data_IF_272201084032
#
_entry.id   IF_272201084032
#
_cell.length_a   1.000
_cell.length_b   1.000
_cell.length_c   1.000
_cell.angle_alpha   90.00
_cell.angle_beta   90.00
_cell.angle_gamma   90.00
#
_symmetry.space_group_name_H-M   'P 1'
#
loop_
_entity.id
_entity.type
_entity.pdbx_description
1 polymer ?
#
# COMPACT_ATOMS: atom_id res chain seq x y z
N UNK A 1 -4.73 65.38 -22.59
CA UNK A 1 -3.69 66.25 -21.71
C UNK A 1 -2.37 65.60 -21.32
N UNK A 2 -0.99 66.28 -21.12
CA UNK A 2 0.48 65.99 -20.82
C UNK A 2 0.26 66.45 -19.17
N UNK A 3 1.28 65.27 -18.70
CA UNK A 3 1.97 65.82 -17.56
C UNK A 3 3.62 64.74 -17.52
N UNK A 4 4.53 65.70 -17.61
CA UNK A 4 5.91 64.85 -17.82
C UNK A 4 7.10 64.57 -16.32
N UNK A 5 7.61 64.06 -16.20
CA UNK A 5 8.54 64.25 -14.71
C UNK A 5 9.36 65.66 -14.85
N UNK A 6 9.95 65.74 -13.31
CA UNK A 6 11.12 65.87 -13.51
C UNK A 6 11.71 64.73 -12.70
N UNK A 7 13.33 64.56 -12.60
CA UNK A 7 14.34 64.67 -12.98
C UNK A 7 15.47 65.39 -11.99
N UNK A 8 16.61 64.32 -11.62
CA UNK A 8 17.77 64.78 -10.64
C UNK A 8 18.33 65.74 -10.40
N UNK A 9 18.95 66.21 -9.18
CA UNK A 9 20.71 66.38 -9.34
C UNK A 9 21.15 65.30 -8.51
N UNK A 10 22.23 65.55 -8.03
CA UNK A 10 23.60 65.46 -8.89
C UNK A 10 25.31 65.36 -8.23
N UNK A 11 25.83 64.59 -8.79
CA UNK A 11 27.51 64.72 -8.04
C UNK A 11 28.24 65.27 -7.09
N UNK A 12 28.97 64.33 -6.01
CA UNK A 12 30.00 65.16 -5.42
C UNK A 12 30.67 64.33 -5.25
N UNK A 13 32.29 64.18 -5.34
CA UNK A 13 33.56 63.32 -5.28
C UNK A 13 33.94 64.10 -4.14
N UNK A 14 35.12 63.34 -3.50
CA UNK A 14 36.41 62.64 -3.52
C UNK A 14 36.74 61.92 -1.93
N UNK A 15 37.86 60.87 -1.95
CA UNK A 15 38.80 60.88 -2.80
C UNK A 15 39.87 59.58 -1.82
N UNK A 16 41.02 58.87 -2.81
CA UNK A 16 41.96 58.13 -2.24
C UNK A 16 42.10 57.47 -0.46
N UNK A 17 42.92 56.62 -0.51
CA UNK A 17 43.82 55.80 -1.28
C UNK A 17 43.52 54.24 -0.58
N UNK A 18 43.99 53.08 -0.75
CA UNK A 18 45.02 53.28 -2.09
C UNK A 18 45.29 51.52 -1.78
N UNK A 19 46.35 50.91 -3.28
CA UNK A 19 46.39 49.46 -3.32
C UNK A 19 47.45 48.96 -3.82
N UNK A 20 47.99 47.69 -3.28
CA UNK A 20 49.09 47.12 -4.27
C UNK A 20 48.82 45.62 -4.07
N UNK A 21 48.63 44.78 -4.93
CA UNK A 21 48.52 43.34 -4.78
C UNK A 21 49.53 42.40 -4.97
N UNK A 22 49.78 41.55 -4.16
CA UNK A 22 50.66 40.36 -4.34
C UNK A 22 49.85 38.78 -4.64
N UNK A 23 50.59 37.57 -5.62
CA UNK A 23 50.17 36.48 -5.86
C UNK A 23 50.52 34.82 -4.80
N UNK A 24 49.59 33.96 -5.11
CA UNK A 24 50.28 32.72 -4.19
C UNK A 24 51.61 32.19 -4.90
N UNK A 25 52.17 31.56 -4.11
CA UNK A 25 53.44 30.51 -4.81
C UNK A 25 53.77 29.34 -3.52
N UNK A 26 53.95 28.24 -4.91
CA UNK A 26 54.69 26.51 -4.42
C UNK A 26 56.19 26.97 -4.80
N UNK A 27 56.75 26.15 -3.52
CA UNK A 27 57.79 25.39 -4.60
C UNK A 27 58.12 23.93 -3.93
N UNK A 28 58.37 22.86 -5.30
CA UNK A 28 59.16 21.82 -5.53
C UNK A 28 59.96 20.80 -4.79
N UNK A 29 59.26 19.63 -4.86
CA UNK A 29 60.18 18.76 -5.46
C UNK A 29 61.46 17.80 -5.02
N UNK A 30 61.27 16.54 -4.85
CA UNK A 30 62.37 15.75 -5.22
C UNK A 30 62.16 14.44 -4.74
N UNK A 31 62.70 13.31 -4.62
CA UNK A 31 63.41 12.44 -5.77
C UNK A 31 63.30 10.94 -6.03
N UNK A 32 62.90 10.23 -7.17
CA UNK A 32 62.78 8.75 -7.22
C UNK A 32 62.51 7.95 -5.74
N UNK A 33 61.91 6.26 -6.28
CA UNK A 33 61.96 5.21 -7.08
C UNK A 33 60.65 4.43 -7.18
N UNK A 34 60.97 3.68 -8.38
CA UNK A 34 60.20 2.81 -8.44
C UNK A 34 61.00 1.28 -8.44
N UNK A 35 59.45 -0.07 -7.70
CA UNK A 35 59.47 -0.67 -9.05
C UNK A 35 57.86 -1.15 -8.69
N UNK A 36 57.63 -2.11 -10.08
CA UNK A 36 56.25 -2.71 -10.20
C UNK A 36 56.26 -4.20 -9.51
N UNK A 37 54.77 -4.74 -9.07
CA UNK A 37 54.11 -5.51 -9.89
C UNK A 37 52.74 -5.88 -9.63
N UNK A 38 51.91 -6.10 -10.74
CA UNK A 38 50.95 -7.23 -10.94
C UNK A 38 49.72 -7.35 -9.52
N UNK A 39 48.53 -7.41 -9.32
CA UNK A 39 47.27 -8.48 -9.78
C UNK A 39 46.75 -8.68 -7.82
N UNK A 40 45.37 -8.81 -7.70
CA UNK A 40 43.96 -8.38 -7.00
C UNK A 40 44.42 -9.59 -5.86
N UNK A 41 44.12 -9.68 -4.92
CA UNK A 41 43.32 -10.57 -3.35
C UNK A 41 41.87 -10.35 -3.44
N UNK A 42 41.41 -11.70 -3.70
CA UNK A 42 39.61 -11.63 -3.58
C UNK A 42 39.95 -11.77 -1.92
N UNK A 43 38.84 -11.50 -1.08
CA UNK A 43 38.96 -11.79 0.21
C UNK A 43 37.03 -12.14 0.53
N UNK A 44 37.43 -13.15 -0.28
CA UNK A 44 36.18 -14.43 0.48
C UNK A 44 35.94 -14.34 1.76
N UNK A 45 35.44 -14.20 2.68
CA UNK A 45 35.22 -14.15 4.28
C UNK A 45 34.24 -15.29 4.47
N UNK A 46 34.23 -16.51 4.86
CA UNK A 46 33.55 -17.39 4.89
C UNK A 46 32.35 -17.59 5.91
N UNK A 47 31.23 -17.40 5.88
CA UNK A 47 30.60 -17.46 6.92
C UNK A 47 30.35 -19.12 7.21
N UNK A 48 31.37 -19.30 8.21
CA UNK A 48 31.17 -20.88 9.36
C UNK A 48 30.07 -20.91 9.97
N UNK A 49 29.13 -21.74 9.94
CA UNK A 49 28.14 -21.67 10.44
C UNK A 49 28.49 -22.34 11.78
N UNK A 50 28.56 -21.95 12.81
CA UNK A 50 28.50 -22.30 14.19
C UNK A 50 27.87 -22.52 14.70
N UNK A 51 27.10 -23.60 14.44
CA UNK A 51 25.83 -24.17 15.43
C UNK A 51 26.20 -23.87 16.75
N UNK A 52 25.71 -23.56 17.58
CA UNK A 52 25.59 -23.30 19.00
C UNK A 52 24.07 -23.50 19.22
N UNK A 53 24.16 -24.76 20.04
CA UNK A 53 22.82 -25.08 20.12
C UNK A 53 22.26 -24.43 21.63
N UNK A 54 21.94 -23.07 21.83
CA UNK A 54 21.29 -22.68 23.01
C UNK A 54 19.98 -23.42 22.95
N UNK A 55 19.67 -23.99 23.90
CA UNK A 55 18.41 -24.81 24.43
C UNK A 55 17.70 -23.47 25.12
N UNK A 56 17.13 -22.55 24.09
CA UNK A 56 16.04 -21.68 24.76
C UNK A 56 14.86 -22.38 25.88
N UNK A 57 14.82 -22.43 26.73
CA UNK A 57 13.43 -22.64 27.56
C UNK A 57 12.30 -22.72 26.97
N UNK A 58 11.44 -23.57 27.01
CA UNK A 58 9.92 -23.33 25.97
C UNK A 58 9.78 -21.93 27.46
N UNK A 59 9.11 -21.01 26.27
CA UNK A 59 8.38 -20.05 26.88
C UNK A 59 7.16 -20.79 27.32
N UNK A 60 6.57 -20.13 28.63
CA UNK A 60 5.51 -20.62 28.70
C UNK A 60 4.16 -19.79 27.34
N UNK A 61 3.41 -21.05 27.16
CA UNK A 61 2.25 -20.82 26.04
C UNK A 61 1.57 -19.76 27.08
N UNK A 62 2.06 -18.73 27.14
CA UNK A 62 0.59 -17.69 27.46
C UNK A 62 -0.53 -17.82 26.75
N UNK A 63 -1.72 -17.77 27.75
CA UNK A 63 -3.19 -18.47 27.47
C UNK A 63 -3.92 -16.97 26.81
N UNK A 64 -3.04 -16.54 25.61
CA UNK A 64 -3.69 -15.38 25.02
C UNK A 64 -5.47 -15.59 25.41
N UNK A 65 -5.39 -14.04 25.85
CA UNK A 65 -6.82 -13.34 26.54
C UNK A 65 -7.59 -12.88 25.16
N UNK A 66 -8.53 -14.09 24.64
CA UNK A 66 -9.64 -13.17 23.60
C UNK A 66 -10.22 -12.37 24.24
N UNK A 67 -10.92 -11.06 23.62
CA UNK A 67 -12.14 -9.91 23.76
C UNK A 67 -12.76 -10.18 22.36
N UNK A 68 -14.00 -9.99 22.86
CA UNK A 68 -15.02 -9.44 21.60
C UNK A 68 -14.50 -8.24 21.26
N UNK A 69 -14.59 -7.87 19.99
CA UNK A 69 -14.78 -6.85 19.71
C UNK A 69 -15.98 -5.72 19.14
N UNK A 70 -17.02 -6.74 19.36
CA UNK A 70 -18.64 -6.35 19.32
C UNK A 70 -18.77 -6.01 17.45
N UNK A 71 -18.68 -6.59 16.70
CA UNK A 71 -18.84 -6.17 14.95
C UNK A 71 -19.44 -7.11 14.41
N UNK A 72 -20.48 -7.55 13.74
CA UNK A 72 -21.35 -8.18 13.72
C UNK A 72 -20.83 -8.49 12.20
N UNK A 73 -21.24 -10.45 11.68
CA UNK A 73 -20.57 -10.42 10.43
C UNK A 73 -20.71 -9.72 9.30
N UNK A 74 -22.41 -8.87 9.43
CA UNK A 74 -22.39 -7.59 8.15
C UNK A 74 -21.63 -6.88 8.39
N UNK A 75 -21.23 -6.27 9.62
CA UNK A 75 -20.18 -5.24 9.73
C UNK A 75 -18.75 -5.63 9.34
N UNK A 76 -18.47 -6.68 9.64
CA UNK A 76 -17.33 -7.39 9.62
C UNK A 76 -16.51 -8.72 9.27
N UNK A 77 -15.94 -8.78 8.12
CA UNK A 77 -15.95 -10.93 7.76
C UNK A 77 -14.77 -10.60 7.51
N UNK A 78 -13.58 -10.98 8.12
CA UNK A 78 -11.93 -11.19 8.18
C UNK A 78 -12.04 -11.56 6.94
N UNK A 79 -12.55 -12.52 6.19
CA UNK A 79 -11.77 -13.39 4.74
C UNK A 79 -12.15 -12.46 3.36
N UNK A 80 -13.01 -11.36 3.79
CA UNK A 80 -13.48 -10.42 2.58
C UNK A 80 -12.78 -8.89 3.31
N UNK A 81 -11.87 -9.10 4.24
CA UNK A 81 -11.31 -7.48 4.68
C UNK A 81 -9.78 -8.08 4.76
N UNK A 82 -9.05 -8.86 4.62
CA UNK A 82 -7.33 -8.95 4.30
C UNK A 82 -7.00 -9.48 3.20
N UNK A 83 -7.49 -10.77 2.91
CA UNK A 83 -6.55 -11.83 1.54
C UNK A 83 -7.03 -10.83 0.15
N UNK A 84 -8.23 -9.73 0.39
CA UNK A 84 -8.59 -8.76 -0.86
C UNK A 84 -7.82 -7.83 -1.31
N UNK A 85 -6.43 -7.50 -1.37
CA UNK A 85 -5.42 -7.00 -1.75
C UNK A 85 -5.35 -5.31 -1.25
N UNK A 86 -6.02 -5.06 -0.52
CA UNK A 86 -6.14 -3.68 -0.27
C UNK A 86 -5.05 -3.62 1.02
N UNK A 87 -4.50 -4.57 1.77
CA UNK A 87 -3.31 -5.22 2.35
C UNK A 87 -2.52 -6.06 2.43
N UNK A 88 -1.32 -6.21 2.31
CA UNK A 88 -0.81 -7.37 2.50
C UNK A 88 -0.14 -7.85 3.48
N UNK A 89 0.12 -7.34 5.26
CA UNK A 89 0.70 -7.08 6.11
C UNK A 89 0.05 -8.70 6.80
N UNK A 90 -1.35 -8.44 6.95
CA UNK A 90 -1.86 -9.48 7.84
C UNK A 90 -2.05 -10.84 6.92
N UNK A 91 -1.49 -12.02 8.24
CA UNK A 91 -1.31 -13.26 8.05
C UNK A 91 -2.33 -14.46 8.59
N UNK A 92 -2.96 -15.21 7.36
CA UNK A 92 -3.87 -16.40 8.12
C UNK A 92 -2.90 -16.94 9.11
N UNK A 93 -3.50 -17.09 10.24
CA UNK A 93 -2.79 -18.16 11.26
C UNK A 93 -3.62 -18.99 11.81
N UNK A 94 -4.39 -19.63 11.43
CA UNK A 94 -5.27 -20.48 11.79
C UNK A 94 -6.65 -20.38 10.79
N UNK A 95 -7.90 -21.27 11.23
CA UNK A 95 -8.79 -21.60 10.87
C UNK A 95 -9.65 -20.12 11.11
N UNK A 96 -9.84 -19.29 10.04
CA UNK A 96 -10.66 -18.21 10.43
C UNK A 96 -9.82 -17.17 11.04
N UNK A 97 -8.50 -17.27 11.39
CA UNK A 97 -7.65 -16.60 12.47
C UNK A 97 -6.59 -15.73 11.43
N UNK A 98 -6.61 -14.21 11.52
CA UNK A 98 -5.54 -13.33 10.62
C UNK A 98 -4.55 -12.85 11.74
N UNK A 99 -3.41 -12.78 11.78
CA UNK A 99 -2.66 -11.96 12.72
C UNK A 99 -1.77 -11.22 12.00
N UNK A 100 -1.82 -9.92 12.66
CA UNK A 100 -1.20 -8.49 11.88
C UNK A 100 -0.62 -7.75 12.49
N UNK A 101 -0.68 -6.56 12.41
CA UNK A 101 0.32 -5.55 12.97
C UNK A 101 -0.36 -3.72 12.80
N UNK A 102 -0.81 -2.92 13.72
CA UNK A 102 -1.26 -2.22 13.48
C UNK A 102 -0.58 -1.07 14.86
N UNK A 103 -0.47 -0.12 14.09
CA UNK A 103 1.23 0.57 14.61
C UNK A 103 2.07 -0.04 15.03
N UNK A 104 2.48 -0.23 16.54
CA UNK A 104 3.45 -0.98 17.61
C UNK A 104 2.64 -2.20 17.60
N UNK A 105 1.09 -2.32 17.59
CA UNK A 105 0.67 -3.41 18.56
C UNK A 105 0.25 -4.87 17.71
N UNK A 106 1.15 -5.96 17.94
CA UNK A 106 0.75 -7.18 17.34
C UNK A 106 -0.32 -8.17 18.13
N UNK A 107 -1.09 -8.43 17.04
CA UNK A 107 -2.60 -8.47 17.14
C UNK A 107 -2.86 -10.03 16.37
N UNK A 108 -3.68 -10.86 17.14
CA UNK A 108 -4.48 -12.23 16.06
C UNK A 108 -6.21 -11.06 16.11
N UNK A 109 -6.48 -11.45 15.38
CA UNK A 109 -8.08 -11.19 14.82
C UNK A 109 -8.42 -12.42 14.49
N UNK A 110 -9.82 -13.04 15.27
CA UNK A 110 -10.41 -14.22 15.14
C UNK A 110 -12.23 -14.82 14.60
N UNK A 111 -12.32 -15.00 13.48
CA UNK A 111 -13.84 -14.89 13.14
C UNK A 111 -14.66 -16.13 14.02
N UNK A 112 -16.04 -15.03 15.05
CA UNK A 112 -16.81 -16.45 15.53
C UNK A 112 -17.97 -16.07 14.16
N UNK A 113 -19.16 -16.72 14.72
CA UNK A 113 -20.19 -16.85 13.93
C UNK A 113 -20.90 -15.47 13.91
N UNK A 114 -20.95 -14.50 15.12
CA UNK A 114 -21.81 -13.26 14.79
C UNK A 114 -20.93 -12.39 15.17
N UNK A 115 -19.83 -12.65 15.66
CA UNK A 115 -18.55 -11.61 16.21
C UNK A 115 -17.06 -11.94 15.65
N UNK A 116 -16.03 -10.89 16.23
CA UNK A 116 -15.41 -11.31 15.76
C UNK A 116 -14.62 -10.73 17.11
N UNK A 117 -13.94 -11.75 17.42
CA UNK A 117 -12.44 -11.37 18.92
C UNK A 117 -11.00 -11.32 18.38
N UNK A 118 -10.64 -10.30 19.64
CA UNK A 118 -8.78 -10.13 19.39
C UNK A 118 -8.17 -10.55 20.77
N UNK A 119 -6.85 -10.72 19.95
CA UNK A 119 -6.20 -11.11 21.44
C UNK A 119 -4.66 -9.92 20.97
N UNK A 120 -3.80 -9.60 22.04
CA UNK A 120 -2.54 -9.22 21.91
C UNK A 120 -1.72 -9.78 21.94
N UNK A 121 -0.69 -10.05 21.26
CA UNK A 121 0.66 -10.94 21.46
C UNK A 121 1.92 -10.01 22.11
N UNK A 122 1.82 -8.62 21.24
CA UNK A 122 2.43 -7.60 21.83
C UNK A 122 2.14 -6.46 21.85
N UNK A 123 1.73 -5.86 23.58
CA UNK A 123 1.45 -4.33 22.98
C UNK A 123 2.01 -3.93 24.90
N UNK A 124 2.12 -2.83 24.69
CA UNK A 124 2.41 -2.03 26.01
C UNK A 124 1.95 -1.08 26.43
N UNK A 125 0.65 -0.67 25.83
CA UNK A 125 -0.71 0.38 26.10
C UNK A 125 -1.88 -0.86 25.18
N UNK A 126 -2.62 -1.62 26.29
CA UNK A 126 -3.87 -2.29 25.18
C UNK A 126 -5.37 -1.07 25.21
N UNK A 127 -5.20 0.33 25.90
CA UNK A 127 -5.80 1.31 26.03
C UNK A 127 -5.77 1.79 24.26
N UNK A 128 -4.51 2.42 23.54
CA UNK A 128 -4.15 2.96 22.82
C UNK A 128 -4.45 1.88 21.31
N UNK A 129 -4.28 0.57 22.04
CA UNK A 129 -4.01 -0.40 20.92
C UNK A 129 -5.76 -0.64 20.30
N UNK A 130 -6.50 -0.71 21.39
CA UNK A 130 -8.12 -0.93 20.93
C UNK A 130 -8.53 0.08 20.35
N UNK A 131 -8.41 1.16 20.57
CA UNK A 131 -8.36 2.42 20.28
C UNK A 131 -7.55 2.63 18.58
N UNK A 132 -6.35 2.36 17.96
CA UNK A 132 -5.94 1.61 17.08
C UNK A 132 -6.73 0.85 16.06
N UNK A 133 -6.56 -0.44 16.80
CA UNK A 133 -7.62 -1.15 16.25
C UNK A 133 -9.36 -0.70 16.09
N UNK A 134 -9.83 -0.10 16.64
CA UNK A 134 -11.31 0.52 16.12
C UNK A 134 -10.85 1.22 14.96
N UNK A 135 -9.66 2.34 14.66
CA UNK A 135 -9.40 3.32 13.80
C UNK A 135 -8.89 2.26 12.69
N UNK A 136 -8.37 1.49 13.02
CA UNK A 136 -7.78 0.90 11.14
C UNK A 136 -8.92 -0.08 10.33
N UNK A 137 -9.94 -0.44 11.39
CA UNK A 137 -10.83 -1.08 11.16
C UNK A 137 -12.20 0.08 10.82
N UNK A 138 -12.10 1.41 10.84
CA UNK A 138 -13.44 2.17 10.24
C UNK A 138 -14.37 1.90 11.12
N UNK A 139 -14.69 2.00 12.34
CA UNK A 139 -15.57 0.96 13.02
C UNK A 139 -16.50 2.13 13.23
N UNK A 140 -15.60 3.57 13.46
CA UNK A 140 -17.04 4.60 13.19
C UNK A 140 -18.42 5.04 12.09
N UNK A 141 -18.17 4.01 11.02
CA UNK A 141 -18.41 4.21 9.61
C UNK A 141 -19.75 2.62 9.98
N UNK A 142 -21.16 2.78 10.00
CA UNK A 142 -22.03 1.65 10.05
C UNK A 142 -22.00 1.43 8.01
N UNK A 143 -21.48 0.14 7.87
CA UNK A 143 -20.97 -0.77 6.75
C UNK A 143 -22.41 -0.83 6.26
N UNK A 144 -24.11 -1.50 7.52
CA UNK A 144 -25.35 -1.96 6.63
C UNK A 144 -25.67 -0.66 6.20
N UNK A 145 -25.50 0.30 7.15
CA UNK A 145 -26.70 1.53 6.72
C UNK A 145 -26.18 2.23 5.38
N UNK A 146 -24.69 2.28 5.15
CA UNK A 146 -23.72 2.87 3.87
C UNK A 146 -24.71 2.10 2.52
N UNK A 147 -24.75 0.74 2.86
CA UNK A 147 -24.85 -0.38 1.84
C UNK A 147 -26.25 -0.55 1.70
N UNK A 148 -27.52 -0.13 2.96
CA UNK A 148 -28.52 0.59 2.23
C UNK A 148 -28.58 1.19 0.81
N UNK A 149 -27.98 2.25 1.61
CA UNK A 149 -28.04 3.81 0.19
C UNK A 149 -27.12 3.54 -1.22
N UNK A 150 -26.63 2.22 -1.01
CA UNK A 150 -25.87 1.35 -2.14
C UNK A 150 -26.89 0.55 -2.64
N UNK A 151 -27.64 -0.70 -2.41
CA UNK A 151 -28.24 -1.34 -2.63
C UNK A 151 -29.61 -0.24 -3.20
N UNK A 152 -30.26 0.06 -3.03
CA UNK A 152 -31.15 1.21 -2.84
C UNK A 152 -31.09 2.11 -4.45
N UNK A 153 -29.70 1.97 -5.14
CA UNK A 153 -29.51 2.62 -6.16
C UNK A 153 -28.66 1.58 -7.42
N UNK A 154 -28.26 0.38 -6.51
CA UNK A 154 -27.69 -0.12 -7.77
C UNK A 154 -28.52 -1.84 -7.16
N UNK A 155 -29.62 -2.77 -7.95
CA UNK A 155 -29.51 -4.10 -7.33
C UNK A 155 -28.70 -5.22 -7.66
N UNK A 156 -27.45 -4.75 -8.37
CA UNK A 156 -26.45 -5.81 -8.15
C UNK A 156 -25.90 -5.58 -7.74
N UNK A 157 -25.31 -4.39 -6.59
CA UNK A 157 -24.89 -4.16 -5.32
C UNK A 157 -25.30 -4.61 -4.84
N UNK A 158 -27.28 -4.82 -4.47
CA UNK A 158 -27.92 -5.58 -2.91
C UNK A 158 -27.79 -6.69 -3.35
N UNK A 159 -27.98 -7.79 -4.35
CA UNK A 159 -27.78 -8.88 -4.68
C UNK A 159 -26.23 -9.52 -4.35
N UNK A 160 -25.24 -8.30 -4.38
CA UNK A 160 -23.78 -8.93 -4.09
C UNK A 160 -23.49 -8.98 -2.66
N UNK A 161 -24.29 -8.23 -1.96
CA UNK A 161 -24.00 -7.30 -0.57
C UNK A 161 -24.85 -8.67 0.06
N UNK A 162 -25.76 -9.27 0.04
CA UNK A 162 -26.16 -10.66 0.56
C UNK A 162 -25.05 -11.71 0.80
N UNK A 163 -23.98 -11.88 -0.34
CA UNK A 163 -22.95 -13.04 -0.07
C UNK A 163 -21.78 -12.47 1.00
N UNK A 164 -21.41 -11.13 0.04
CA UNK A 164 -20.26 -10.19 0.36
C UNK A 164 -20.41 -9.47 1.78
N UNK A 165 -21.35 -9.55 2.67
CA UNK A 165 -21.07 -9.05 3.92
C UNK A 165 -20.31 -8.95 4.80
N UNK A 166 -19.57 -8.00 5.52
CA UNK A 166 -18.64 -7.45 6.61
C UNK A 166 -17.23 -7.51 5.14
N UNK A 167 -17.47 -7.12 3.81
CA UNK A 167 -16.49 -6.82 2.97
C UNK A 167 -15.54 -5.18 3.58
N UNK A 168 -15.21 -4.99 4.39
CA UNK A 168 -14.80 -3.65 5.09
C UNK A 168 -13.40 -2.83 4.36
N UNK A 169 -13.57 -1.78 3.99
CA UNK A 169 -12.53 -0.88 3.97
C UNK A 169 -11.78 -0.60 5.33
N UNK A 170 -10.50 -0.63 5.01
CA UNK A 170 -9.48 -0.50 6.10
C UNK A 170 -8.89 0.84 6.16
N UNK A 171 -8.64 1.70 7.29
CA UNK A 171 -7.77 2.97 7.27
C UNK A 171 -6.36 2.69 7.58
N UNK A 172 -5.27 2.47 6.71
CA UNK A 172 -4.01 2.03 6.98
C UNK A 172 -3.26 3.63 7.53
N UNK A 173 -2.17 3.15 7.78
CA UNK A 173 -1.02 4.19 8.00
C UNK A 173 -0.21 4.69 6.39
N UNK A 174 -0.49 6.02 6.29
CA UNK A 174 -0.31 6.72 4.82
C UNK A 174 0.97 6.01 4.76
N UNK A 175 1.88 5.86 5.24
CA UNK A 175 3.78 5.85 4.61
C UNK A 175 3.62 3.96 4.33
N UNK A 176 2.79 3.29 5.41
CA UNK A 176 2.85 2.02 4.99
C UNK A 176 1.80 1.65 4.09
N UNK A 177 0.39 2.38 3.55
CA UNK A 177 0.02 2.23 2.67
C UNK A 177 0.79 2.56 1.33
N UNK A 178 1.39 3.99 1.03
CA UNK A 178 2.39 4.77 0.37
C UNK A 178 3.14 3.20 -0.46
N UNK A 179 4.25 2.29 0.97
CA UNK A 179 5.05 1.96 0.50
C UNK A 179 4.66 -0.15 0.03
N UNK A 180 3.33 -0.21 0.32
CA UNK A 180 2.70 -1.32 0.01
C UNK A 180 2.18 -1.72 -1.51
N UNK A 181 1.43 0.07 -1.69
CA UNK A 181 0.85 0.46 -3.17
C UNK A 181 2.21 0.91 -4.36
N UNK A 182 2.88 1.14 -3.85
CA UNK A 182 4.40 0.99 -4.60
C UNK A 182 4.56 -0.31 -4.94
N UNK A 183 4.83 -1.45 -4.39
CA UNK A 183 5.01 -2.73 -4.89
C UNK A 183 3.88 -3.09 -5.40
N UNK A 184 2.51 -2.65 -5.63
CA UNK A 184 1.44 -3.62 -6.33
C UNK A 184 1.53 -2.98 -8.14
N UNK A 185 2.14 -1.95 -8.20
CA UNK A 185 1.42 -1.74 -9.79
C UNK A 185 2.38 -3.22 -10.69
N UNK A 186 1.35 -3.32 -11.59
CA UNK A 186 1.75 -4.72 -12.68
C UNK A 186 2.45 -5.86 -11.89
N UNK A 187 1.76 -6.08 -10.74
CA UNK A 187 2.56 -7.19 -9.74
C UNK A 187 1.34 -8.70 -9.61
N UNK A 188 1.52 -9.21 -9.01
CA UNK A 188 0.48 -10.36 -7.75
C UNK A 188 1.22 -10.66 -6.36
N UNK A 189 -0.17 -10.65 -6.19
CA UNK A 189 -0.12 -10.91 -4.77
C UNK A 189 0.95 -11.53 -4.09
N UNK A 190 1.07 -12.96 -4.32
CA UNK A 190 2.18 -13.56 -3.87
C UNK A 190 3.50 -13.42 -4.29
N UNK A 191 3.82 -12.29 -4.78
CA UNK A 191 5.06 -11.47 -5.10
C UNK A 191 4.68 -10.00 -4.28
N UNK A 192 3.82 -9.37 -4.19
CA UNK A 192 3.23 -7.97 -3.42
C UNK A 192 4.16 -8.52 -2.23
N UNK A 193 2.84 -9.23 -1.25
CA UNK A 193 3.45 -9.95 -0.09
C UNK A 193 5.08 -10.23 0.53
N UNK A 194 5.55 -10.81 -0.54
CA UNK A 194 6.91 -11.41 -0.28
C UNK A 194 7.67 -9.83 -0.13
N UNK A 195 7.46 -8.64 -1.02
CA UNK A 195 8.07 -7.36 -1.17
C UNK A 195 7.57 -6.65 0.16
N UNK A 196 6.19 -6.61 0.61
CA UNK A 196 5.93 -5.88 1.72
C UNK A 196 6.69 -6.58 2.90
N UNK A 197 6.58 -8.05 2.97
CA UNK A 197 7.60 -8.95 4.40
C UNK A 197 8.96 -8.39 4.48
N UNK A 198 9.50 -7.97 3.02
CA UNK A 198 11.11 -7.71 3.08
C UNK A 198 11.14 -5.92 3.53
N UNK A 199 9.78 -5.37 3.18
CA UNK A 199 10.11 -3.89 3.93
C UNK A 199 9.48 -4.02 5.22
N UNK A 200 8.38 -4.96 5.74
CA UNK A 200 8.47 -5.08 6.96
C UNK A 200 9.49 -5.20 8.62
N UNK A 201 10.53 -6.23 7.59
CA UNK A 201 11.49 -6.69 8.46
C UNK A 201 13.02 -5.66 8.82
N UNK A 202 12.51 -4.62 8.30
CA UNK A 202 13.14 -3.31 8.39
C UNK A 202 12.66 -2.44 9.27
N UNK A 203 11.79 -3.13 10.56
CA UNK A 203 11.36 -2.43 11.43
C UNK A 203 11.60 -3.17 12.60
N UNK A 204 10.62 -2.57 13.45
CA UNK A 204 11.23 -3.41 14.96
C UNK A 204 10.23 -4.71 15.10
N UNK A 205 10.97 -5.67 15.81
CA UNK A 205 10.44 -7.49 15.65
C UNK A 205 9.39 -7.08 16.27
N UNK A 206 8.56 -7.64 16.80
CA UNK A 206 7.27 -7.43 17.42
C UNK A 206 6.89 -9.38 18.45
N UNK A 207 6.99 -10.15 17.53
CA UNK A 207 6.65 -11.88 17.74
C UNK A 207 6.76 -12.37 16.70
N UNK A 208 6.54 -13.82 16.99
CA UNK A 208 6.29 -14.37 16.11
C UNK A 208 5.43 -15.62 16.48
N UNK A 209 3.86 -15.68 15.18
CA UNK A 209 3.16 -16.23 15.25
C UNK A 209 2.48 -17.37 14.28
N UNK A 210 2.34 -18.72 14.54
CA UNK A 210 1.96 -19.68 13.48
C UNK A 210 3.45 -19.61 12.39
N UNK A 211 4.70 -19.83 13.05
CA UNK A 211 5.27 -19.55 12.26
C UNK A 211 6.02 -18.51 11.27
N UNK A 212 5.45 -17.65 11.30
CA UNK A 212 5.50 -16.03 10.42
C UNK A 212 6.12 -14.91 11.73
N UNK A 213 6.97 -13.95 11.21
CA UNK A 213 7.73 -13.35 11.87
C UNK A 213 6.80 -11.92 11.63
N UNK A 214 6.47 -11.04 12.79
CA UNK A 214 5.92 -9.71 12.87
C UNK A 214 6.98 -8.47 13.05
N UNK A 215 6.91 -7.71 12.60
CA UNK A 215 7.65 -6.43 13.22
C UNK A 215 6.89 -4.91 12.98
N UNK A 216 7.00 -3.88 13.57
CA UNK A 216 6.65 -2.90 13.39
C UNK A 216 7.05 -2.37 11.84
N UNK A 217 6.06 -1.31 11.20
CA UNK A 217 5.97 -1.04 9.98
C UNK A 217 8.17 -0.09 10.27
N UNK A 218 8.53 -0.13 9.26
CA UNK A 218 9.70 0.88 9.43
C UNK A 218 9.63 2.38 9.32
N UNK A 219 10.07 3.00 10.35
CA UNK A 219 10.30 4.36 9.82
C UNK A 219 10.86 4.98 8.88
N UNK A 220 10.39 6.03 8.33
CA UNK A 220 11.10 6.66 7.25
C UNK A 220 12.66 6.73 6.89
N UNK A 221 13.04 6.85 8.14
CA UNK A 221 14.39 6.62 8.26
C UNK A 221 15.11 5.31 8.24
N UNK A 222 14.43 4.63 8.76
CA UNK A 222 15.13 2.94 8.50
C UNK A 222 15.04 2.72 7.08
N UNK A 223 13.70 3.04 6.55
CA UNK A 223 13.69 3.08 5.02
C UNK A 223 14.98 3.56 4.64
N UNK A 224 15.45 5.01 4.67
CA UNK A 224 15.85 5.57 4.18
C UNK A 224 17.68 4.89 4.21
N UNK A 225 18.31 4.09 4.56
CA UNK A 225 19.08 2.92 5.15
C UNK A 225 19.28 2.15 4.11
N UNK A 226 18.34 1.55 3.41
CA UNK A 226 18.23 0.72 2.51
C UNK A 226 18.54 1.05 1.01
N UNK A 227 19.24 0.67 0.05
CA UNK A 227 20.04 0.98 -0.59
C UNK A 227 18.93 0.50 -2.14
N UNK A 228 19.04 0.77 -3.63
CA UNK A 228 18.76 0.38 -4.36
C UNK A 228 18.78 -1.28 -4.97
N UNK A 229 20.36 -1.52 -4.56
CA UNK A 229 20.93 -2.88 -5.01
C UNK A 229 20.13 -3.84 -4.15
N UNK A 230 19.87 -4.25 -2.81
CA UNK A 230 19.48 -4.61 -1.66
C UNK A 230 18.15 -4.53 -1.89
N UNK A 231 16.98 -3.98 -2.52
CA UNK A 231 15.88 -4.11 -2.78
C UNK A 231 15.84 -5.00 -4.35
N UNK A 232 16.46 -4.70 -4.94
CA UNK A 232 16.96 -5.53 -6.23
C UNK A 232 17.27 -6.87 -6.07
N UNK A 233 18.09 -7.53 -4.72
CA UNK A 233 18.55 -8.51 -4.58
C UNK A 233 16.99 -9.22 -4.08
N UNK A 234 16.28 -7.85 -3.21
CA UNK A 234 15.02 -8.60 -2.73
C UNK A 234 14.30 -8.91 -3.90
N UNK A 235 14.45 -9.00 -4.68
CA UNK A 235 13.43 -8.87 -6.15
C UNK A 235 12.58 -7.80 -6.32
N UNK A 236 12.25 -6.71 -5.81
CA UNK A 236 11.47 -5.55 -5.99
C UNK A 236 12.05 -5.17 -7.93
N UNK A 237 12.77 -5.42 -8.19
CA UNK A 237 12.87 -5.40 -9.93
C UNK A 237 13.04 -3.62 -10.05
N UNK A 238 12.63 -3.25 -11.21
CA UNK A 238 12.03 -1.85 -11.86
C UNK A 238 11.35 -0.76 -10.50
N UNK A 239 11.04 -1.38 -9.54
CA UNK A 239 10.39 -0.74 -8.31
C UNK A 239 11.28 -0.68 -7.35
N UNK A 240 12.47 -1.02 -7.39
CA UNK A 240 13.41 -0.81 -6.07
C UNK A 240 13.76 0.73 -6.19
N UNK A 241 14.16 1.30 -7.50
CA UNK A 241 14.19 3.42 -7.71
C UNK A 241 13.19 3.59 -7.11
N UNK A 242 11.79 3.06 -7.44
CA UNK A 242 10.65 4.06 -6.95
C UNK A 242 10.50 3.83 -5.35
N UNK A 243 10.77 2.48 -4.38
CA UNK A 243 10.80 3.06 -2.67
C UNK A 243 12.00 4.35 -2.81
N UNK A 244 13.20 3.89 -2.94
CA UNK A 244 14.18 4.47 -2.91
C UNK A 244 14.11 6.32 -3.12
N UNK A 245 13.58 6.13 -4.47
CA UNK A 245 13.55 7.97 -5.34
C UNK A 245 12.12 8.16 -3.84
N UNK A 246 11.24 7.65 -3.65
CA UNK A 246 9.85 7.78 -2.94
C UNK A 246 10.40 8.28 -1.49
N UNK A 247 11.31 7.67 -0.71
CA UNK A 247 11.87 7.77 0.19
C UNK A 247 12.62 9.13 0.59
N UNK A 248 13.23 9.52 -0.34
CA UNK A 248 14.10 10.76 -0.70
C UNK A 248 12.82 11.92 -0.68
N UNK A 249 12.09 11.79 -1.40
CA UNK A 249 11.52 12.81 -2.11
C UNK A 249 10.59 13.06 -0.50
N UNK A 250 10.27 11.96 -0.13
CA UNK A 250 9.55 12.16 1.37
C UNK A 250 9.99 12.89 2.11
N UNK A 251 11.39 12.57 2.58
CA UNK A 251 12.79 13.28 3.43
C UNK A 251 12.88 14.80 3.21
N UNK A 252 11.94 14.74 1.79
CA UNK A 252 12.40 16.34 1.24
C UNK A 252 11.18 17.43 1.69
N UNK A 253 10.21 16.68 2.10
CA UNK A 253 9.12 17.27 2.53
C UNK A 253 9.09 17.83 4.03
N UNK A 254 8.09 19.26 4.33
CA UNK A 254 8.05 19.22 5.34
C UNK A 254 7.59 18.24 6.53
N UNK A 255 8.17 18.50 7.98
CA UNK A 255 7.35 17.25 9.06
C UNK A 255 7.90 16.23 8.51
N UNK A 256 9.26 15.99 8.21
CA UNK A 256 9.67 14.76 8.59
C UNK A 256 9.15 13.81 6.93
N UNK A 257 8.02 14.20 6.09
CA UNK A 257 7.90 13.47 5.34
C UNK A 257 6.26 12.50 6.11
N UNK A 258 5.96 11.91 7.12
CA UNK A 258 5.37 11.44 7.61
C UNK A 258 4.10 12.16 8.18
N UNK A 259 4.36 13.13 8.37
CA UNK A 259 3.37 14.09 9.09
C UNK A 259 2.85 14.92 8.33
N UNK A 260 3.46 15.13 6.58
CA UNK A 260 2.86 15.52 6.09
C UNK A 260 2.22 14.51 4.72
N UNK A 261 2.35 13.61 4.96
CA UNK A 261 1.49 12.23 4.18
C UNK A 261 0.28 12.10 5.21
N UNK A 262 0.33 12.78 6.36
CA UNK A 262 -0.90 12.51 7.22
C UNK A 262 -1.40 13.42 7.09
N UNK A 263 -0.80 15.23 6.81
CA UNK A 263 -1.78 16.14 6.04
C UNK A 263 -2.37 16.01 4.80
N UNK A 264 -2.15 15.30 4.49
CA UNK A 264 -3.05 15.07 2.78
C UNK A 264 -4.73 14.27 3.20
N UNK A 265 -4.98 13.86 4.29
CA UNK A 265 -6.16 13.90 4.99
C UNK A 265 -6.97 15.00 5.11
N UNK A 266 -6.46 16.19 5.15
CA UNK A 266 -7.37 17.53 5.12
C UNK A 266 -7.51 17.74 3.80
N UNK A 267 -6.75 17.50 3.16
CA UNK A 267 -6.96 17.89 1.53
C UNK A 267 -8.35 17.44 0.58
N UNK A 268 -8.20 18.24 -0.25
CA UNK A 268 -9.60 17.57 -1.25
C UNK A 268 -8.80 15.83 -2.06
N UNK A 269 -10.07 15.38 -2.76
CA UNK A 269 -9.34 13.60 -3.56
C UNK A 269 -8.34 14.33 -4.58
N UNK A 270 -8.76 15.38 -5.05
CA UNK A 270 -7.78 15.67 -6.64
C UNK A 270 -6.27 16.57 -6.05
N UNK A 271 -6.37 17.41 -5.57
CA UNK A 271 -4.77 17.64 -4.13
C UNK A 271 -3.94 16.48 -3.64
N UNK A 272 -4.71 15.94 -3.10
CA UNK A 272 -3.89 14.23 -2.69
C UNK A 272 -3.58 13.46 -3.31
N UNK A 273 -4.18 13.06 -4.82
CA UNK A 273 -3.80 12.22 -5.78
C UNK A 273 -3.10 12.80 -6.74
N UNK A 274 -3.15 14.48 -6.71
CA UNK A 274 -2.07 15.56 -7.50
C UNK A 274 -0.67 15.02 -6.29
N UNK A 275 -0.71 15.66 -5.35
CA UNK A 275 0.29 15.50 -4.50
C UNK A 275 0.84 14.18 -3.98
N UNK A 276 0.09 12.75 -4.20
CA UNK A 276 0.84 11.37 -4.52
C UNK A 276 1.56 11.52 -5.90
N UNK A 277 0.68 11.74 -6.46
CA UNK A 277 1.44 11.72 -8.35
C UNK A 277 2.63 12.06 -8.16
N UNK A 278 3.29 13.17 -7.40
CA UNK A 278 4.75 14.00 -7.49
C UNK A 278 5.63 12.64 -7.02
N UNK A 279 5.30 11.32 -6.87
CA UNK A 279 6.32 10.31 -5.91
C UNK A 279 6.47 9.45 -7.22
N UNK A 280 7.83 8.86 -7.47
CA UNK A 280 8.23 8.13 -8.72
C UNK A 280 7.89 7.01 -8.28
N UNK A 281 6.88 6.51 -9.13
CA UNK A 281 6.08 5.10 -9.41
C UNK A 281 4.70 5.32 -8.94
N UNK A 282 4.04 6.87 -8.30
CA UNK A 282 3.10 6.68 -7.98
C UNK A 282 2.27 7.04 -9.05
N UNK A 283 1.11 6.81 -10.06
CA UNK A 283 -0.10 6.79 -10.99
C UNK A 283 -1.00 7.16 -10.49
N UNK A 284 -2.28 7.28 -11.02
CA UNK A 284 -3.29 8.12 -10.20
C UNK A 284 -4.16 6.47 -10.11
N UNK A 285 -4.00 5.59 -10.59
CA UNK A 285 -4.84 4.33 -9.56
C UNK A 285 -3.65 3.62 -8.67
N UNK A 286 -2.78 4.02 -8.00
CA UNK A 286 -1.75 4.17 -6.91
C UNK A 286 -1.92 5.13 -5.97
N UNK A 287 -2.26 6.43 -6.43
CA UNK A 287 -2.28 7.34 -5.51
C UNK A 287 -4.03 7.46 -5.16
N UNK A 288 -5.00 6.49 -6.24
CA UNK A 288 -6.07 6.65 -5.76
C UNK A 288 -6.56 5.88 -4.50
N UNK A 289 -5.22 4.27 -4.55
CA UNK A 289 -5.26 3.38 -3.87
C UNK A 289 -5.43 3.67 -2.20
N UNK A 290 -3.78 4.47 -2.23
CA UNK A 290 -3.67 5.36 -1.26
C UNK A 290 -4.82 6.18 -0.54
N UNK A 291 -5.19 7.06 -1.39
CA UNK A 291 -6.66 8.07 -0.67
C UNK A 291 -7.77 7.31 -0.32
N UNK A 292 -7.50 6.39 -0.43
CA UNK A 292 -9.15 5.14 -0.45
C UNK A 292 -8.36 4.76 1.01
N UNK A 293 -7.34 4.57 0.80
CA UNK A 293 -6.94 3.45 2.34
C UNK A 293 -6.33 3.78 2.99
N UNK A 294 -6.12 5.02 3.16
CA UNK A 294 -5.16 5.79 4.28
C UNK A 294 -5.69 7.33 4.23
N UNK A 295 -6.09 8.17 3.59
CA UNK A 295 -6.02 9.50 3.48
C UNK A 295 -7.53 9.91 3.44
N UNK A 296 -7.91 9.03 4.24
CA UNK A 296 -9.95 9.17 4.58
C UNK A 296 -10.71 9.78 3.30
N UNK A 297 -10.15 9.43 1.72
CA UNK A 297 -10.74 10.41 0.44
C UNK A 297 -11.92 9.03 0.27
N UNK A 298 -12.75 8.47 0.65
CA UNK A 298 -13.55 7.68 1.12
C UNK A 298 -14.61 7.40 -1.15
N UNK A 299 -14.59 8.63 -1.65
CA UNK A 299 -14.87 8.50 -2.50
C UNK A 299 -13.81 8.47 -3.69
N UNK A 300 -12.25 7.87 -3.39
CA UNK A 300 -11.54 7.65 -4.38
C UNK A 300 -12.15 6.12 -4.94
N UNK A 301 -12.02 6.18 -6.21
CA UNK A 301 -12.10 4.88 -7.10
C UNK A 301 -10.29 4.48 -7.66
N UNK A 302 -10.38 3.47 -7.28
CA UNK A 302 -8.93 3.01 -8.29
C UNK A 302 -8.95 2.16 -9.19
N UNK A 303 -9.03 2.86 -10.37
CA UNK A 303 -9.69 2.55 -11.76
C UNK A 303 -8.22 1.85 -12.22
N UNK A 304 -8.29 0.34 -12.21
CA UNK A 304 -7.09 -0.20 -12.87
C UNK A 304 -8.08 -1.23 -14.21
N UNK A 305 -8.14 -2.87 -14.62
CA UNK A 305 -8.45 -3.36 -16.21
C UNK A 305 -9.31 -3.79 -15.62
N UNK A 306 -9.22 -4.29 -13.74
CA UNK A 306 -10.74 -5.19 -13.59
C UNK A 306 -12.04 -4.18 -13.56
N UNK A 307 -11.45 -3.07 -12.77
CA UNK A 307 -12.36 -1.63 -12.41
C UNK A 307 -12.88 -1.29 -13.94
N UNK A 308 -12.25 -1.43 -14.91
CA UNK A 308 -12.53 -0.63 -16.32
C UNK A 308 -13.57 -1.94 -16.43
N UNK A 309 -13.64 -3.17 -16.76
CA UNK A 309 -14.51 -4.31 -17.12
C UNK A 309 -15.66 -4.42 -16.52
N UNK A 310 -15.44 -3.92 -14.83
CA UNK A 310 -17.09 -4.05 -14.42
C UNK A 310 -17.31 -2.57 -14.86
N UNK A 311 -17.01 -1.74 -15.02
CA UNK A 311 -17.40 -0.37 -15.32
C UNK A 311 -18.18 -0.12 -16.57
N UNK A 312 -17.30 -1.08 -17.20
CA UNK A 312 -18.04 -0.76 -19.17
C UNK A 312 -18.58 -1.92 -19.33
N UNK A 313 -19.08 -2.72 -18.73
CA UNK A 313 -20.10 -3.52 -18.66
C UNK A 313 -21.56 -3.81 -17.92
N UNK A 314 -21.34 -3.10 -16.62
CA UNK A 314 -22.42 -2.62 -15.01
C UNK A 314 -22.60 -1.01 -15.22
N UNK A 315 -22.04 -0.32 -15.78
CA UNK A 315 -21.80 1.46 -14.98
C UNK A 315 -22.20 2.52 -16.53
N UNK A 316 -21.27 2.16 -17.51
CA UNK A 316 -21.07 3.05 -18.37
C UNK A 316 -21.02 2.18 -19.60
N UNK A 317 -21.96 1.13 -20.02
CA UNK A 317 -21.82 0.56 -20.87
C UNK A 317 -21.22 1.10 -22.48
N UNK A 318 -21.46 2.26 -22.75
CA UNK A 318 -21.22 2.92 -24.12
C UNK A 318 -19.44 3.09 -23.84
N UNK A 319 -18.70 3.02 -23.18
CA UNK A 319 -17.86 2.78 -23.22
C UNK A 319 -16.80 1.32 -23.62
N UNK A 320 -17.54 0.63 -23.71
CA UNK A 320 -17.49 -1.09 -24.15
C UNK A 320 -16.60 -1.20 -25.20
N UNK A 321 -15.37 -1.65 -25.24
CA UNK A 321 -13.99 -1.90 -26.51
C UNK A 321 -13.47 -0.92 -26.37
N UNK A 322 -13.49 0.14 -25.66
CA UNK A 322 -12.82 1.35 -26.13
C UNK A 322 -11.51 1.18 -25.01
N UNK A 323 -10.53 1.82 -25.71
CA UNK A 323 -8.66 1.51 -24.50
C UNK A 323 -8.85 2.34 -23.23
N UNK A 324 -8.31 1.72 -22.33
CA UNK A 324 -8.17 2.37 -21.18
C UNK A 324 -6.75 3.57 -21.65
N UNK A 325 -7.22 4.84 -21.36
CA UNK A 325 -6.42 6.19 -21.18
C UNK A 325 -6.99 7.43 -19.81
N UNK A 326 -5.90 7.94 -19.48
CA UNK A 326 -6.34 8.61 -18.02
C UNK A 326 -7.82 9.16 -17.67
N UNK A 327 -8.31 9.94 -19.33
CA UNK A 327 -9.04 10.71 -19.55
C UNK A 327 -10.85 10.04 -19.04
N UNK A 328 -10.34 8.69 -19.40
CA UNK A 328 -11.39 7.22 -19.31
C UNK A 328 -11.55 6.48 -17.53
N UNK A 329 -10.49 6.41 -17.52
CA UNK A 329 -10.10 6.58 -15.73
C UNK A 329 -10.75 7.48 -14.91
N UNK A 330 -10.67 8.94 -15.65
CA UNK A 330 -11.53 9.57 -14.86
C UNK A 330 -13.10 9.83 -14.80
N UNK A 331 -13.54 9.66 -15.95
CA UNK A 331 -15.06 9.30 -16.66
C UNK A 331 -15.74 8.05 -15.62
N UNK A 332 -14.19 6.69 -15.87
CA UNK A 332 -14.89 5.86 -14.70
C UNK A 332 -15.21 6.18 -13.16
N UNK A 333 -14.25 6.64 -12.60
CA UNK A 333 -14.26 7.06 -11.20
C UNK A 333 -15.79 7.97 -10.82
N UNK A 334 -15.77 8.86 -12.13
CA UNK A 334 -16.97 9.83 -11.80
C UNK A 334 -18.19 9.39 -11.89
N UNK A 335 -18.54 8.45 -12.44
CA UNK A 335 -19.60 7.72 -12.51
C UNK A 335 -19.66 6.86 -11.55
N UNK A 336 -19.04 6.17 -11.04
CA UNK A 336 -18.94 5.49 -9.42
C UNK A 336 -19.44 6.59 -8.67
N UNK A 337 -18.31 7.77 -8.55
CA UNK A 337 -19.22 9.02 -7.67
C UNK A 337 -20.26 9.33 -7.92
N UNK A 338 -20.53 9.46 -8.94
CA UNK A 338 -22.27 9.93 -9.56
C UNK A 338 -23.31 8.83 -8.70
N UNK A 339 -23.16 7.40 -8.58
CA UNK A 339 -23.98 6.11 -8.28
C UNK A 339 -24.00 6.03 -7.00
N UNK A 340 -22.95 6.36 -6.40
CA UNK A 340 -22.55 5.98 -4.72
C UNK A 340 -22.50 6.66 -3.28
N UNK A 341 -22.10 8.36 -4.19
CA UNK A 341 -21.90 9.58 -3.51
C UNK A 341 -20.53 9.18 -2.94
N UNK A 342 -20.46 9.56 -1.54
CA UNK A 342 -19.69 9.83 -0.57
C UNK A 342 -18.19 9.15 -0.12
N UNK A 343 -18.96 7.33 -0.64
CA UNK A 343 -18.49 6.45 0.03
C UNK A 343 -18.23 5.66 -1.42
N UNK A 344 -17.91 6.07 -2.71
CA UNK A 344 -17.94 5.25 -4.07
C UNK A 344 -16.57 4.27 -4.18
N UNK A 345 -15.48 4.63 -3.09
CA UNK A 345 -14.54 3.82 -3.36
C UNK A 345 -14.56 2.57 -2.33
N UNK A 346 -15.71 2.44 -1.38
CA UNK A 346 -16.12 1.44 -0.55
C UNK A 346 -17.09 0.47 -1.59
N UNK A 347 -17.91 1.04 -2.07
CA UNK A 347 -18.79 0.20 -3.10
C UNK A 347 -17.81 -0.42 -4.25
N UNK A 348 -17.21 0.49 -4.67
CA UNK A 348 -16.28 -0.22 -5.50
C UNK A 348 -15.05 -1.07 -5.19
N UNK A 349 -14.60 -1.46 -3.85
CA UNK A 349 -14.08 -2.42 -3.39
C UNK A 349 -14.85 -3.47 -3.32
N UNK A 350 -16.24 -3.55 -2.86
CA UNK A 350 -17.28 -4.28 -2.96
C UNK A 350 -17.45 -5.37 -4.15
N UNK A 351 -17.40 -4.25 -4.83
CA UNK A 351 -17.11 -4.75 -6.50
C UNK A 351 -16.18 -5.37 -6.95
N UNK A 352 -15.10 -4.98 -6.41
CA UNK A 352 -13.98 -5.32 -7.04
C UNK A 352 -13.73 -7.51 -6.00
N UNK A 353 -14.07 -7.11 -4.92
CA UNK A 353 -13.86 -8.48 -4.43
C UNK A 353 -14.96 -9.22 -4.86
N UNK A 354 -16.30 -8.58 -5.37
CA UNK A 354 -17.19 -9.93 -6.23
C UNK A 354 -16.11 -10.37 -7.50
N UNK A 355 -15.35 -9.83 -7.98
CA UNK A 355 -14.57 -10.30 -9.78
C UNK A 355 -12.68 -10.81 -9.42
N UNK A 356 -12.96 -11.24 -7.45
CA UNK A 356 -11.62 -12.05 -7.41
C UNK A 356 -12.41 -13.53 -7.61
N UNK A 357 -11.31 -14.59 -8.00
CA UNK A 357 -11.36 -15.78 -8.52
C UNK A 357 -12.23 -16.77 -7.32
N UNK A 358 -11.22 -16.84 -6.28
CA UNK A 358 -12.33 -17.02 -5.18
C UNK A 358 -13.35 -16.94 -4.24
N UNK A 359 -13.83 -15.54 -4.53
CA UNK A 359 -15.58 -15.49 -4.09
C UNK A 359 -16.38 -15.64 -5.88
N UNK A 360 -15.82 -15.84 -6.68
CA UNK A 360 -16.49 -15.89 -8.26
C UNK A 360 -17.03 -17.08 -8.07
N UNK A 361 -16.12 -18.42 -7.31
CA UNK A 361 -16.42 -19.52 -6.97
C UNK A 361 -17.42 -20.13 -6.11
N UNK A 362 -17.83 -18.92 -5.22
CA UNK A 362 -18.96 -18.93 -4.39
C UNK A 362 -20.33 -18.56 -4.48
N UNK A 363 -19.68 -17.38 -5.52
CA UNK A 363 -21.32 -16.51 -6.45
C UNK A 363 -22.18 -17.18 -6.85
N UNK A 364 -23.67 -17.16 -6.98
CA UNK A 364 -24.43 -17.15 -7.72
C UNK A 364 -23.72 -17.31 -9.32
N UNK A 365 -23.97 -18.09 -10.58
CA UNK A 365 -23.55 -17.73 -12.29
C UNK A 365 -24.22 -16.51 -12.31
N UNK A 366 -25.44 -15.91 -12.51
CA UNK A 366 -25.79 -14.90 -12.94
C UNK A 366 -25.62 -13.62 -12.55
N UNK A 367 -24.98 -13.82 -10.90
CA UNK A 367 -23.76 -12.23 -10.61
C UNK A 367 -22.48 -12.33 -11.20
N UNK A 368 -21.96 -13.63 -11.29
CA UNK A 368 -20.49 -13.63 -11.62
C UNK A 368 -20.10 -13.69 -12.63
N UNK A 369 -20.31 -12.75 -13.54
CA UNK A 369 -19.74 -12.98 -15.46
C UNK A 369 -19.25 -11.35 -15.62
N UNK A 370 -18.04 -10.75 -15.57
CA UNK A 370 -17.26 -10.46 -16.57
C UNK A 370 -17.18 -11.06 -17.82
N UNK A 371 -18.09 -10.92 -19.07
CA UNK A 371 -18.05 -11.34 -19.94
C UNK A 371 -16.79 -11.47 -21.10
N UNK A 372 -15.37 -11.34 -20.83
CA UNK A 372 -13.92 -11.55 -21.20
C UNK A 372 -14.25 -11.83 -22.46
N UNK A 373 -14.18 -11.00 -23.65
CA UNK A 373 -13.67 -11.58 -25.10
C UNK A 373 -13.29 -12.12 -25.60
N UNK A 374 -13.51 -13.84 -25.20
CA UNK A 374 -12.10 -14.85 -25.72
C UNK A 374 -12.89 -15.28 -27.09
N UNK A 375 -11.42 -14.61 -27.91
CA UNK A 375 -11.62 -15.64 -29.16
C UNK A 375 -11.82 -16.88 -29.19
N UNK A 376 -12.67 -17.88 -30.54
CA UNK A 376 -13.14 -18.96 -29.89
C UNK A 376 -11.88 -20.26 -30.29
N UNK A 377 -11.38 -20.69 -29.75
CA UNK A 377 -10.79 -22.02 -30.56
C UNK A 377 -10.64 -23.03 -29.43
N UNK A 378 -12.09 -23.91 -29.78
CA UNK A 378 -11.89 -25.02 -29.10
C UNK A 378 -11.04 -25.93 -29.14
N UNK A 379 -10.39 -26.87 -27.72
CA UNK A 379 -9.94 -28.48 -28.38
C UNK A 379 -10.42 -28.99 -26.94
N UNK A 380 -10.42 -30.37 -26.82
CA UNK A 380 -11.03 -31.38 -26.24
C UNK A 380 -10.61 -31.88 -25.24
N UNK A 381 -10.65 -32.48 -23.92
CA UNK A 381 -9.97 -32.91 -23.16
C UNK A 381 -10.60 -33.56 -21.67
N UNK A 382 -10.55 -35.07 -21.19
CA UNK A 382 -11.39 -35.26 -20.28
C UNK A 382 -10.81 -35.01 -18.66
N UNK A 383 -11.79 -35.01 -17.82
CA UNK A 383 -11.61 -35.92 -16.53
C UNK A 383 -10.09 -36.00 -15.65
N UNK A 384 -9.58 -35.78 -14.70
CA UNK A 384 -10.17 -35.26 -13.96
C UNK A 384 -10.15 -36.05 -12.34
N UNK A 385 -9.84 -35.21 -11.09
CA UNK A 385 -8.94 -36.13 -9.89
C UNK A 385 -9.13 -35.10 -8.98
N UNK A 386 -9.58 -35.36 -7.91
CA UNK A 386 -10.01 -34.44 -6.81
C UNK A 386 -8.62 -34.12 -6.30
N UNK A 387 -7.90 -32.71 -5.82
CA UNK A 387 -6.78 -32.40 -5.03
C UNK A 387 -6.93 -31.27 -4.30
N UNK A 388 -7.12 -31.52 -2.85
CA UNK A 388 -7.18 -30.13 -2.36
C UNK A 388 -6.45 -28.70 -2.38
N UNK A 389 -7.51 -27.91 -3.08
CA UNK A 389 -6.85 -26.51 -3.50
C UNK A 389 -6.38 -25.83 -2.69
N UNK A 390 -4.93 -25.70 -2.47
CA UNK A 390 -4.47 -24.15 -2.16
C UNK A 390 -4.93 -22.77 -3.47
N UNK A 391 -5.83 -22.36 -3.26
CA UNK A 391 -6.16 -21.17 -4.24
C UNK A 391 -4.71 -20.08 -3.39
N UNK A 392 -3.92 -20.30 -4.56
CA UNK A 392 -3.22 -18.97 -4.43
C UNK A 392 -3.54 -18.37 -5.24
N UNK A 393 -4.00 -17.39 -4.41
CA UNK A 393 -4.34 -15.95 -5.37
C UNK A 393 -3.84 -15.04 -6.31
N UNK A 394 -3.72 -15.60 -7.88
CA UNK A 394 -3.22 -15.19 -8.70
C UNK A 394 -3.66 -13.75 -9.19
N UNK A 395 -3.82 -13.08 -9.17
CA UNK A 395 -4.74 -11.78 -9.32
C UNK A 395 -3.80 -11.14 -9.45
N UNK A 396 -3.68 -10.50 -10.73
CA UNK A 396 -2.51 -9.33 -11.22
C UNK A 396 -3.01 -7.51 -10.94
N UNK A 397 -3.12 -7.23 -9.64
CA UNK A 397 -3.02 -5.98 -9.50
C UNK A 397 -1.99 -5.17 -10.12
N UNK A 398 -2.87 -4.92 -10.93
CA UNK A 398 -1.82 -4.04 -12.08
C UNK A 398 -1.64 -2.58 -11.65
#
# INVERSE_FOLDING_TARGET
MKRQRPKTPTNLSSSSNGVPKIPPSTPNTITTQTPTTKHPISIISSFKKTKRTLFSKPLKEETLIWEPLNLSKSELYLPLTFPTGQTFRWKQTGPSQYTGVVKSHLLSLKQLENDVSYAFHQTTDECGARLAIADYLNVGISLNEMWGVFGERDSRFADLAMYLGGARVLRQDPLECLMQFLCTSNNNIGRITKMVDFISSLGEYLGSVEGFEFHEFPSLDRLSLVSEEELRVAGFGYRAKYIVGTVKALQSKPGGGAEWLTSLRELDLQEAVEALCTFPGVGPKVAACVALFSLDQHNAVPVDTHVWQLATQYLIPELAGARLTPKLCNRVAEAFVTKYGKYAGWAQTLLFIAELPSQKALLPPHLGTVKGIKSLRQKDGESGNLVQIQVTNNFLLL
#
